data_IF_913673035715
#
_entry.id   IF_913673035715
#
_cell.length_a   1.000
_cell.length_b   1.000
_cell.length_c   1.000
_cell.angle_alpha   90.00
_cell.angle_beta   90.00
_cell.angle_gamma   90.00
#
_symmetry.space_group_name_H-M   'P 1'
#
loop_
_entity.id
_entity.type
_entity.pdbx_description
1 polymer ?
#
# COMPACT_ATOMS: atom_id res chain seq x y z
N UNK A 1 13.51 17.43 -76.20
CA UNK A 1 12.53 17.91 -75.60
C UNK A 1 11.33 17.13 -75.47
N UNK A 2 10.66 17.30 -74.01
CA UNK A 2 9.80 16.23 -73.78
C UNK A 2 8.79 15.57 -74.97
N UNK A 3 7.99 14.68 -74.83
CA UNK A 3 7.17 13.65 -74.97
C UNK A 3 6.34 12.95 -74.11
N UNK A 4 5.25 13.21 -73.87
CA UNK A 4 4.30 12.37 -73.16
C UNK A 4 3.61 12.83 -72.30
N UNK A 5 2.55 13.33 -71.90
CA UNK A 5 1.64 13.53 -71.19
C UNK A 5 0.40 12.18 -70.82
N UNK A 6 0.70 11.40 -69.95
CA UNK A 6 -0.66 11.14 -69.68
C UNK A 6 -1.40 11.17 -68.22
N UNK A 7 -2.68 10.30 -67.86
CA UNK A 7 -3.87 10.80 -67.51
C UNK A 7 -4.40 11.40 -66.61
N UNK A 8 -5.13 12.26 -66.49
CA UNK A 8 -5.91 12.45 -65.05
C UNK A 8 -6.53 11.26 -64.24
N UNK A 9 -5.94 10.65 -63.39
CA UNK A 9 -6.66 9.38 -63.02
C UNK A 9 -7.58 10.24 -61.21
N UNK A 10 -8.72 9.95 -62.03
CA UNK A 10 -10.13 10.20 -60.58
C UNK A 10 -9.82 8.97 -59.48
N UNK A 11 -10.36 9.33 -58.55
CA UNK A 11 -10.31 8.18 -57.58
C UNK A 11 -9.04 8.26 -56.62
N UNK A 12 -9.48 9.09 -55.27
CA UNK A 12 -9.51 8.05 -53.92
C UNK A 12 -9.51 8.80 -53.15
N UNK A 13 -11.01 9.12 -52.86
CA UNK A 13 -11.13 9.82 -51.37
C UNK A 13 -11.38 8.78 -50.47
N UNK A 14 -9.89 8.16 -50.21
CA UNK A 14 -9.78 7.63 -48.87
C UNK A 14 -9.52 9.00 -47.68
N UNK A 15 -10.13 9.28 -47.09
CA UNK A 15 -10.28 10.12 -46.09
C UNK A 15 -10.11 8.71 -45.25
N UNK A 16 -9.02 8.16 -44.63
CA UNK A 16 -8.97 6.71 -43.45
C UNK A 16 -10.06 7.78 -42.21
N UNK A 17 -11.05 7.52 -42.76
CA UNK A 17 -12.12 7.43 -41.02
C UNK A 17 -11.56 6.56 -40.16
N UNK A 18 -10.46 6.96 -39.22
CA UNK A 18 -9.89 6.12 -38.47
C UNK A 18 -11.58 5.67 -37.73
N UNK A 19 -11.76 4.36 -37.90
CA UNK A 19 -13.24 3.76 -37.19
C UNK A 19 -12.81 4.01 -35.49
N UNK A 20 -13.15 5.04 -35.01
CA UNK A 20 -13.50 4.91 -33.69
C UNK A 20 -14.16 4.31 -33.12
N UNK A 21 -13.86 3.25 -32.46
CA UNK A 21 -14.59 2.14 -31.77
C UNK A 21 -15.27 2.67 -30.21
N UNK A 22 -16.59 2.97 -30.06
CA UNK A 22 -17.28 3.54 -29.23
C UNK A 22 -17.04 3.13 -27.61
N UNK A 23 -17.05 1.47 -28.00
CA UNK A 23 -16.93 0.53 -26.65
C UNK A 23 -15.30 1.05 -25.85
N UNK A 24 -14.18 1.50 -26.89
CA UNK A 24 -12.68 1.60 -26.07
C UNK A 24 -12.74 3.41 -25.70
N UNK A 25 -13.84 3.94 -25.78
CA UNK A 25 -14.24 5.56 -25.32
C UNK A 25 -14.54 4.98 -24.07
N UNK A 26 -15.77 4.22 -23.79
CA UNK A 26 -16.92 3.65 -22.35
C UNK A 26 -15.62 3.00 -21.89
N UNK A 27 -14.89 2.34 -22.04
CA UNK A 27 -14.14 1.60 -21.30
C UNK A 27 -12.89 2.86 -20.94
N UNK A 28 -12.12 3.76 -21.36
CA UNK A 28 -11.32 4.52 -21.00
C UNK A 28 -12.31 5.69 -20.06
N UNK A 29 -13.40 5.62 -19.71
CA UNK A 29 -13.92 7.13 -19.90
C UNK A 29 -14.64 5.97 -18.17
N UNK A 30 -14.84 4.80 -17.74
CA UNK A 30 -14.99 4.55 -16.91
C UNK A 30 -13.55 3.72 -16.14
N UNK A 31 -12.81 3.61 -16.56
CA UNK A 31 -11.46 3.90 -16.08
C UNK A 31 -10.55 4.84 -15.35
N UNK A 32 -11.06 6.24 -16.32
CA UNK A 32 -10.70 7.56 -15.47
C UNK A 32 -11.41 7.80 -14.26
N UNK A 33 -12.80 7.26 -14.56
CA UNK A 33 -13.51 7.50 -13.63
C UNK A 33 -13.51 6.57 -12.31
N UNK A 34 -12.69 5.87 -12.28
CA UNK A 34 -12.93 4.85 -11.19
C UNK A 34 -11.50 5.56 -10.36
N UNK A 35 -11.06 6.84 -10.77
CA UNK A 35 -9.86 7.44 -9.92
C UNK A 35 -10.81 8.30 -8.68
N UNK A 36 -11.72 8.65 -9.53
CA UNK A 36 -12.68 9.65 -8.43
C UNK A 36 -13.02 8.82 -7.23
N UNK A 37 -12.89 7.59 -6.92
CA UNK A 37 -13.63 6.68 -5.80
C UNK A 37 -12.49 6.71 -5.25
N UNK A 38 -10.78 7.15 -5.72
CA UNK A 38 -9.86 6.41 -4.90
C UNK A 38 -9.39 7.62 -4.00
N UNK A 39 -9.89 8.89 -4.41
CA UNK A 39 -10.03 9.97 -3.30
C UNK A 39 -10.83 10.37 -1.94
N UNK A 40 -11.76 10.05 -2.30
CA UNK A 40 -12.61 9.50 -0.95
C UNK A 40 -12.12 8.28 0.28
N UNK A 41 -11.78 7.06 -0.49
CA UNK A 41 -11.15 6.08 -0.20
C UNK A 41 -9.54 6.26 0.90
N UNK A 42 -8.66 6.95 0.46
CA UNK A 42 -7.56 7.67 0.89
C UNK A 42 -7.69 8.68 2.37
N UNK A 43 -9.37 9.48 1.79
CA UNK A 43 -9.83 10.27 2.90
C UNK A 43 -10.35 9.55 4.08
N UNK A 44 -10.61 8.56 3.83
CA UNK A 44 -11.25 7.34 4.93
C UNK A 44 -10.37 6.58 5.83
N UNK A 45 -9.04 6.53 5.23
CA UNK A 45 -7.98 5.72 5.84
C UNK A 45 -7.36 6.73 6.87
N UNK A 46 -7.36 7.77 5.93
CA UNK A 46 -6.84 8.97 6.98
C UNK A 46 -7.51 9.50 8.55
N UNK A 47 -8.91 9.35 8.13
CA UNK A 47 -9.70 9.11 9.26
C UNK A 47 -9.91 8.29 10.25
N UNK A 48 -9.60 6.98 9.96
CA UNK A 48 -9.05 5.85 10.14
C UNK A 48 -7.77 5.42 11.43
N UNK A 49 -7.15 6.63 10.11
CA UNK A 49 -5.42 6.48 11.45
C UNK A 49 -5.40 7.73 12.79
N UNK A 50 -6.28 8.56 12.16
CA UNK A 50 -6.84 9.78 13.09
C UNK A 50 -7.67 9.07 14.11
N UNK A 51 -8.09 8.12 14.29
CA UNK A 51 -8.85 7.01 15.03
C UNK A 51 -8.18 5.77 15.80
N UNK A 52 -7.34 5.73 14.99
CA UNK A 52 -5.77 4.84 16.03
C UNK A 52 -5.04 5.47 16.68
N UNK A 53 -4.96 6.97 16.61
CA UNK A 53 -4.05 7.93 17.20
C UNK A 53 -4.58 7.94 18.31
N UNK A 54 -6.30 8.93 18.30
CA UNK A 54 -6.80 8.97 19.40
C UNK A 54 -7.39 7.82 20.70
N UNK A 55 -7.45 6.43 19.75
CA UNK A 55 -7.27 5.47 20.36
C UNK A 55 -5.93 4.98 21.55
N UNK A 56 -4.85 5.18 20.92
CA UNK A 56 -3.80 4.93 21.58
C UNK A 56 -3.35 5.84 22.77
N UNK A 57 -3.82 7.14 22.69
CA UNK A 57 -3.74 8.02 23.60
C UNK A 57 -4.80 8.04 24.76
N UNK A 58 -5.62 7.58 24.48
CA UNK A 58 -6.59 6.88 25.46
C UNK A 58 -6.10 5.65 26.23
N UNK A 59 -5.62 4.72 25.38
CA UNK A 59 -5.22 3.05 26.27
C UNK A 59 -3.60 4.04 27.13
N UNK A 60 -3.13 5.00 26.67
CA UNK A 60 -1.88 4.87 27.15
C UNK A 60 -2.36 5.75 28.50
N UNK A 61 -3.13 6.98 28.68
CA UNK A 61 -3.55 7.80 29.57
C UNK A 61 -4.43 6.40 30.51
N UNK A 62 -4.76 5.82 30.02
CA UNK A 62 -5.47 4.80 31.36
C UNK A 62 -4.22 3.76 31.95
N UNK A 63 -3.49 3.60 31.24
CA UNK A 63 -2.13 2.91 31.77
C UNK A 63 -1.20 3.79 32.61
N UNK A 64 -1.51 4.93 32.48
CA UNK A 64 -0.06 5.99 33.17
C UNK A 64 -0.85 6.33 34.39
N UNK A 65 -2.20 6.02 34.30
CA UNK A 65 -3.45 6.19 35.84
C UNK A 65 -3.25 5.07 36.70
N UNK A 66 -3.66 4.11 36.17
CA UNK A 66 -3.19 2.76 36.49
C UNK A 66 -1.86 1.97 36.56
N UNK A 67 -0.37 3.12 37.03
CA UNK A 67 0.63 2.23 36.56
C UNK A 67 0.98 1.78 38.20
N UNK A 68 0.15 2.31 39.29
CA UNK A 68 0.61 1.38 40.61
C UNK A 68 -0.16 0.17 40.81
N UNK A 69 -1.43 -0.09 40.07
CA UNK A 69 -2.47 -1.22 40.37
C UNK A 69 -2.58 -2.12 39.38
N UNK A 70 -1.58 -2.30 37.82
CA UNK A 70 -1.26 -2.73 36.98
C UNK A 70 -0.35 -3.68 37.34
N UNK A 71 -0.71 -5.28 37.15
CA UNK A 71 0.23 -6.56 37.44
C UNK A 71 1.40 -6.23 36.47
N UNK A 72 2.42 -7.08 36.68
CA UNK A 72 3.35 -6.55 35.93
C UNK A 72 2.92 -7.32 33.94
N UNK A 73 2.40 -8.38 33.80
CA UNK A 73 2.24 -9.05 32.93
C UNK A 73 0.77 -8.10 32.04
N UNK A 74 0.34 -7.69 33.10
CA UNK A 74 -0.96 -6.50 32.36
C UNK A 74 -0.26 -5.88 32.05
N UNK A 75 0.68 -4.79 32.53
CA UNK A 75 2.05 -3.54 32.15
C UNK A 75 2.43 -4.08 30.56
N UNK A 76 3.06 -4.97 30.62
CA UNK A 76 3.17 -5.57 29.52
C UNK A 76 2.74 -6.18 28.56
N UNK A 77 1.00 -6.64 28.58
CA UNK A 77 0.55 -6.62 27.69
C UNK A 77 -0.06 -5.25 27.14
N UNK A 78 -0.25 -4.31 27.93
CA UNK A 78 -1.02 -3.34 27.54
C UNK A 78 0.34 -2.41 26.99
N UNK A 79 1.73 -2.57 26.96
CA UNK A 79 2.71 -2.08 26.21
C UNK A 79 2.28 -2.36 24.92
N UNK A 80 2.01 -3.83 24.73
CA UNK A 80 2.43 -4.57 23.66
C UNK A 80 0.50 -4.53 22.54
N UNK A 81 -0.21 -4.22 23.27
CA UNK A 81 -1.31 -3.14 22.61
C UNK A 81 -0.99 -1.99 22.22
N UNK A 82 -0.43 -1.24 22.86
CA UNK A 82 0.00 0.11 21.82
C UNK A 82 1.17 0.11 21.08
N UNK A 83 2.11 -1.25 21.30
CA UNK A 83 3.10 -1.44 20.24
C UNK A 83 1.83 -1.76 18.47
N UNK A 84 1.49 -2.25 19.06
CA UNK A 84 0.15 -3.69 18.04
C UNK A 84 -0.48 -2.08 17.49
N UNK A 85 -1.42 -1.14 18.16
CA UNK A 85 -2.09 0.18 17.21
C UNK A 85 -1.12 0.96 16.64
N UNK A 86 0.54 1.03 17.19
CA UNK A 86 1.28 1.86 16.35
C UNK A 86 1.64 1.33 14.70
N UNK A 87 1.86 -0.08 15.24
CA UNK A 87 2.09 -1.00 13.79
C UNK A 87 1.58 -0.58 12.80
N UNK A 88 0.10 -0.74 13.26
CA UNK A 88 -1.01 -0.83 12.22
C UNK A 88 -0.88 0.79 11.69
N UNK A 89 -1.21 1.66 12.28
CA UNK A 89 -1.05 2.98 11.86
C UNK A 89 -0.16 3.33 10.60
N UNK A 90 1.31 2.89 11.03
CA UNK A 90 2.11 2.34 10.15
C UNK A 90 1.93 1.52 8.93
N UNK A 91 1.23 1.08 9.05
CA UNK A 91 0.56 0.25 7.88
C UNK A 91 -0.10 0.94 7.08
N UNK A 92 -0.76 1.74 7.44
CA UNK A 92 -2.08 2.55 7.38
C UNK A 92 -1.80 3.95 6.70
N UNK A 93 -0.64 4.29 7.07
CA UNK A 93 -0.02 5.76 5.89
C UNK A 93 1.24 4.90 4.85
N UNK A 94 1.74 4.04 4.96
CA UNK A 94 2.19 3.38 3.71
C UNK A 94 1.64 2.72 2.69
N UNK A 95 -0.16 2.38 3.07
CA UNK A 95 -0.49 1.73 1.90
C UNK A 95 -1.17 3.01 1.89
N UNK A 96 -1.46 4.41 2.43
CA UNK A 96 -1.75 5.60 2.06
C UNK A 96 -1.38 6.44 0.99
N UNK A 97 0.40 6.31 1.60
CA UNK A 97 1.52 7.31 0.59
C UNK A 97 1.48 6.19 -0.72
N UNK A 98 1.97 4.49 -0.55
CA UNK A 98 1.39 4.06 -1.77
C UNK A 98 0.70 3.74 -2.78
N UNK A 99 -0.28 3.80 -2.51
CA UNK A 99 -1.62 4.01 -2.95
C UNK A 99 -2.03 5.44 -4.08
N UNK A 100 -1.32 6.62 -2.81
CA UNK A 100 -2.08 8.04 -3.18
C UNK A 100 -0.55 8.08 -4.83
N UNK A 101 0.89 7.51 -4.60
CA UNK A 101 1.96 7.76 -5.49
C UNK A 101 1.65 6.92 -6.71
N UNK A 102 0.91 5.52 -6.25
CA UNK A 102 1.05 4.56 -7.85
C UNK A 102 -0.18 5.15 -8.89
N UNK A 103 -1.51 5.19 -7.72
CA UNK A 103 -2.45 5.67 -8.69
C UNK A 103 -2.95 6.86 -8.91
N UNK A 104 -2.65 7.96 -8.00
CA UNK A 104 -3.01 9.53 -7.86
C UNK A 104 -1.96 10.11 -8.62
N UNK A 105 -0.38 10.08 -8.07
CA UNK A 105 0.11 11.60 -8.60
C UNK A 105 0.84 11.11 -10.14
N UNK A 106 1.26 9.35 -10.48
CA UNK A 106 1.56 9.18 -11.50
C UNK A 106 1.04 10.39 -12.93
N UNK A 107 0.08 10.29 -12.83
CA UNK A 107 -1.12 11.39 -13.81
C UNK A 107 -1.24 12.71 -13.49
N UNK A 108 -0.56 13.51 -12.50
CA UNK A 108 -0.09 14.69 -12.88
C UNK A 108 1.22 15.41 -13.20
N UNK A 109 1.09 14.78 -14.38
CA UNK A 109 3.09 14.76 -14.66
C UNK A 109 3.08 15.93 -16.07
N UNK A 110 2.27 16.91 -15.75
CA UNK A 110 2.48 17.51 -17.19
C UNK A 110 2.68 19.82 -16.51
N UNK A 111 2.51 19.32 -15.30
CA UNK A 111 2.66 21.21 -14.92
C UNK A 111 2.52 21.75 -13.58
N UNK A 112 3.69 21.62 -12.54
CA UNK A 112 3.55 22.22 -11.45
C UNK A 112 5.59 22.34 -11.34
N UNK A 113 5.98 23.59 -10.83
CA UNK A 113 7.38 24.03 -10.34
C UNK A 113 7.64 23.47 -9.10
N UNK A 114 6.74 23.35 -7.87
CA UNK A 114 6.57 23.28 -6.51
C UNK A 114 6.46 21.48 -6.49
N UNK A 115 7.14 20.55 -6.45
CA UNK A 115 7.32 18.67 -6.14
C UNK A 115 8.34 19.23 -4.99
N UNK A 116 7.71 18.75 -3.52
CA UNK A 116 8.63 18.69 -2.96
C UNK A 116 9.92 17.24 -2.75
N UNK A 117 11.08 17.35 -2.40
CA UNK A 117 11.66 16.23 -2.98
C UNK A 117 11.56 15.02 -2.50
N UNK A 118 11.01 14.81 -1.54
CA UNK A 118 10.44 13.43 -0.92
C UNK A 118 9.80 12.76 -1.85
N UNK A 119 9.02 12.73 -2.37
CA UNK A 119 7.80 11.84 -3.73
C UNK A 119 8.18 11.72 -4.98
N UNK A 120 9.55 12.27 -5.50
CA UNK A 120 9.91 11.79 -7.00
C UNK A 120 11.19 10.64 -6.10
N UNK A 121 11.07 9.85 -5.03
CA UNK A 121 12.42 8.96 -4.65
C UNK A 121 11.58 7.84 -3.99
N UNK A 122 10.48 7.97 -3.97
CA UNK A 122 9.69 6.95 -3.85
C UNK A 122 9.50 5.32 -4.61
N UNK A 123 10.61 4.57 -4.86
CA UNK A 123 10.76 3.60 -5.40
C UNK A 123 10.07 2.50 -5.11
N UNK A 124 9.02 2.07 -6.30
CA UNK A 124 8.10 0.91 -6.02
C UNK A 124 8.69 -0.30 -5.20
N UNK A 125 9.95 -0.93 -5.36
CA UNK A 125 9.96 -1.38 -4.81
C UNK A 125 10.41 -1.22 -3.17
N UNK A 126 11.31 -0.37 -2.53
CA UNK A 126 10.96 -0.18 -1.05
C UNK A 126 9.90 -0.29 -0.77
N UNK A 127 8.89 0.45 -1.36
CA UNK A 127 7.11 0.57 -1.20
C UNK A 127 6.99 -1.77 -0.58
N UNK A 128 7.41 -1.84 -1.30
CA UNK A 128 7.05 -3.77 -1.32
C UNK A 128 7.59 -4.45 0.02
N UNK A 129 8.80 -3.80 0.38
CA UNK A 129 10.34 -4.18 1.34
C UNK A 129 9.58 -3.56 2.55
N UNK A 130 8.99 -2.14 2.65
CA UNK A 130 8.65 -1.79 3.96
C UNK A 130 7.01 -2.40 4.60
N UNK A 131 6.35 -2.37 3.03
CA UNK A 131 4.99 -3.61 3.60
C UNK A 131 5.14 -4.56 4.37
N UNK A 132 6.02 -5.75 3.00
CA UNK A 132 6.47 -6.70 4.13
C UNK A 132 7.20 -7.09 5.54
N UNK A 133 8.20 -6.23 5.48
CA UNK A 133 8.13 -5.76 6.77
C UNK A 133 7.42 -5.52 8.18
N UNK A 134 6.72 -4.90 7.91
CA UNK A 134 5.58 -4.04 8.88
C UNK A 134 4.74 -5.30 9.03
N UNK A 135 4.40 -6.12 8.18
CA UNK A 135 3.18 -7.46 7.84
C UNK A 135 4.06 -8.59 8.95
N UNK A 136 5.12 -8.46 8.97
CA UNK A 136 5.69 -9.78 9.83
C UNK A 136 6.20 -8.73 11.03
N UNK A 137 6.19 -7.82 11.05
CA UNK A 137 6.56 -6.80 12.57
C UNK A 137 5.01 -7.10 13.15
N UNK A 138 3.94 -6.75 12.63
CA UNK A 138 2.63 -7.37 13.28
C UNK A 138 2.64 -8.22 13.54
N UNK A 139 2.55 -9.56 12.89
CA UNK A 139 2.92 -10.74 13.71
C UNK A 139 3.66 -11.11 14.57
N UNK A 140 4.72 -10.45 14.21
CA UNK A 140 5.74 -11.16 15.67
C UNK A 140 5.29 -10.29 16.80
N UNK A 141 4.57 -9.17 17.03
CA UNK A 141 4.29 -8.75 18.10
C UNK A 141 2.67 -9.88 18.52
N UNK A 142 1.84 -10.04 17.97
CA UNK A 142 0.99 -11.10 18.27
C UNK A 142 1.48 -12.12 18.76
N UNK A 143 2.60 -12.70 18.35
CA UNK A 143 3.15 -14.09 18.43
C UNK A 143 3.73 -13.66 20.22
N UNK A 144 4.15 -12.33 20.21
CA UNK A 144 5.09 -12.57 21.85
C UNK A 144 3.77 -11.82 22.43
N UNK A 145 2.92 -11.36 22.10
CA UNK A 145 1.98 -11.27 22.91
C UNK A 145 1.35 -12.49 23.22
N UNK A 146 0.63 -13.50 22.85
CA UNK A 146 0.70 -14.96 23.12
C UNK A 146 1.82 -15.81 23.54
N UNK A 147 2.88 -15.17 23.50
CA UNK A 147 4.14 -16.13 24.35
C UNK A 147 3.75 -15.52 25.76
N UNK A 148 3.71 -13.93 26.09
CA UNK A 148 3.46 -13.28 27.15
C UNK A 148 2.26 -13.99 27.90
N UNK A 149 1.18 -14.32 27.63
CA UNK A 149 -0.34 -14.66 27.61
C UNK A 149 -0.46 -16.03 27.75
N UNK A 150 0.92 -17.12 27.61
CA UNK A 150 0.68 -18.62 27.22
C UNK A 150 -0.34 -19.33 28.35
N UNK A 151 -0.41 -18.53 29.65
CA UNK A 151 -1.22 -19.20 30.35
C UNK A 151 -2.49 -19.56 30.20
N UNK A 152 -3.01 -18.28 29.76
CA UNK A 152 -4.70 -17.62 29.65
C UNK A 152 -4.87 -18.25 27.87
N UNK A 153 -3.69 -18.64 26.94
CA UNK A 153 -3.77 -18.83 25.43
C UNK A 153 -4.03 -20.04 24.94
N UNK A 154 -5.38 -20.09 24.23
CA UNK A 154 -5.11 -21.95 23.74
C UNK A 154 -4.07 -22.10 22.83
N UNK A 155 -3.70 -23.32 23.37
CA UNK A 155 -2.31 -24.00 22.66
C UNK A 155 -2.53 -23.97 20.95
N UNK A 156 -3.80 -24.21 20.75
CA UNK A 156 -4.00 -24.28 19.30
C UNK A 156 -4.22 -23.18 18.51
N UNK A 157 -4.21 -22.00 19.22
CA UNK A 157 -4.41 -20.43 18.32
C UNK A 157 -3.17 -20.65 18.64
N UNK A 158 -1.92 -20.65 19.45
CA UNK A 158 -0.45 -20.26 19.73
C UNK A 158 -0.12 -21.08 18.30
N UNK A 159 -0.39 -22.70 17.95
CA UNK A 159 0.35 -23.07 16.49
C UNK A 159 0.00 -22.46 15.90
N UNK A 160 -1.45 -21.87 15.53
CA UNK A 160 -1.41 -21.75 13.73
C UNK A 160 -1.06 -20.11 13.95
N UNK A 161 -0.56 -19.38 15.27
CA UNK A 161 0.16 -18.10 14.97
C UNK A 161 1.26 -17.84 14.47
N UNK A 162 2.13 -19.31 15.20
CA UNK A 162 3.31 -19.45 14.73
C UNK A 162 3.14 -19.86 13.03
N UNK A 163 2.42 -20.66 12.72
CA UNK A 163 2.84 -21.13 11.47
C UNK A 163 2.29 -19.75 10.46
N UNK A 164 1.58 -19.18 10.36
CA UNK A 164 1.14 -17.97 9.90
C UNK A 164 2.32 -17.21 9.62
N UNK A 165 3.46 -16.81 11.35
CA UNK A 165 4.39 -15.43 11.33
C UNK A 165 5.41 -16.36 10.11
N UNK A 166 5.57 -17.79 10.27
CA UNK A 166 6.68 -18.63 9.00
C UNK A 166 6.04 -18.21 7.82
N UNK A 167 4.90 -18.40 7.64
CA UNK A 167 4.48 -18.36 6.08
C UNK A 167 5.04 -16.73 5.78
N UNK A 168 4.61 -15.61 6.58
CA UNK A 168 4.70 -14.51 6.23
C UNK A 168 6.36 -14.52 6.47
N UNK A 169 7.16 -14.47 6.88
CA UNK A 169 8.44 -14.81 7.19
C UNK A 169 9.16 -15.12 5.93
N UNK A 170 8.74 -16.54 5.32
CA UNK A 170 9.29 -17.33 4.19
C UNK A 170 8.91 -16.48 3.13
N UNK A 171 7.30 -15.93 2.81
CA UNK A 171 7.01 -14.87 2.27
C UNK A 171 8.48 -13.11 1.65
N UNK A 172 7.98 -13.42 3.12
CA UNK A 172 9.43 -11.99 2.77
C UNK A 172 11.02 -12.36 2.62
N UNK A 173 11.39 -13.86 2.35
CA UNK A 173 12.77 -14.10 1.69
C UNK A 173 12.44 -14.40 0.52
N UNK A 174 11.06 -14.58 0.29
CA UNK A 174 11.08 -14.92 -1.51
C UNK A 174 11.19 -13.60 -2.20
N UNK A 175 10.32 -12.68 -1.64
CA UNK A 175 10.13 -11.47 -2.36
C UNK A 175 11.81 -10.89 -2.46
N UNK A 176 12.27 -10.79 -1.38
CA UNK A 176 13.94 -10.15 -1.11
C UNK A 176 14.79 -10.64 -2.33
N UNK A 177 14.91 -12.17 -2.14
CA UNK A 177 15.40 -13.39 -3.30
C UNK A 177 14.96 -13.03 -4.53
N UNK A 178 13.57 -12.83 -4.88
CA UNK A 178 13.06 -12.01 -6.43
C UNK A 178 14.02 -10.29 -6.96
N UNK A 179 13.75 -9.47 -5.86
CA UNK A 179 13.95 -8.35 -5.65
C UNK A 179 15.89 -8.08 -6.13
N UNK A 180 16.50 -9.30 -5.45
CA UNK A 180 17.74 -9.27 -5.88
C UNK A 180 18.51 -9.81 -7.12
N UNK A 181 17.60 -10.76 -7.51
CA UNK A 181 17.25 -11.31 -9.28
C UNK A 181 17.66 -10.57 -10.00
N UNK A 182 16.27 -9.63 -9.37
CA UNK A 182 16.35 -8.20 -10.90
C UNK A 182 17.36 -7.30 -10.61
N UNK A 183 17.74 -6.82 -10.15
CA UNK A 183 19.01 -5.67 -9.52
C UNK A 183 20.06 -6.68 -10.56
N UNK A 184 20.16 -7.98 -10.20
CA UNK A 184 21.65 -9.02 -10.77
C UNK A 184 21.48 -8.95 -12.41
N UNK A 185 20.57 -8.39 -12.92
CA UNK A 185 19.81 -8.62 -14.24
C UNK A 185 20.04 -7.48 -14.94
N UNK A 186 20.28 -6.30 -14.81
CA UNK A 186 20.79 -4.61 -14.95
C UNK A 186 22.45 -4.50 -14.96
#
# INVERSE_FOLDING_TARGET
>A
MSSGTPPASDNALESSQEVIHPIEHAFETVVFASRWIQAPLYGGLIIAELLYAYKFLVELWEMAIHIRQLQETEFMLGVLGLIDVTMVANLLTMVIIGGYATFVSKLNLETHPDRPDWLTHVDPGTIKIKLAASLIGISSIHLLKAFVDVANENPEHIKWKIFIHVTFLSSAILLAWTDRLMLKKH
#
